data_IF_300829974952
#
_entry.id   IF_300829974952
#
_cell.length_a   1.000
_cell.length_b   1.000
_cell.length_c   1.000
_cell.angle_alpha   90.00
_cell.angle_beta   90.00
_cell.angle_gamma   90.00
#
_symmetry.space_group_name_H-M   'P 1'
#
loop_
_entity.id
_entity.type
_entity.pdbx_description
1 polymer ?
#
# COMPACT_ATOMS: atom_id res chain seq x y z
N UNK A 1 0.94 -7.16 -4.45
CA UNK A 1 1.28 -8.50 -4.65
C UNK A 1 2.15 -9.10 -4.12
N UNK A 2 2.26 -10.22 -3.33
CA UNK A 2 3.42 -11.27 -2.66
C UNK A 2 4.11 -11.89 -3.60
N UNK A 3 5.34 -11.74 -3.64
CA UNK A 3 6.20 -12.41 -4.39
C UNK A 3 7.72 -12.69 -3.48
N UNK A 4 8.05 -13.78 -3.19
CA UNK A 4 9.45 -14.36 -2.45
C UNK A 4 9.07 -13.75 -0.50
N UNK A 5 7.94 -14.21 -0.25
CA UNK A 5 7.64 -13.06 1.01
C UNK A 5 7.87 -11.56 0.95
N UNK A 6 8.10 -11.10 -0.20
CA UNK A 6 7.63 -9.83 0.16
C UNK A 6 6.54 -8.84 -0.48
N UNK A 7 6.57 -8.04 0.34
CA UNK A 7 5.23 -7.08 -0.50
C UNK A 7 5.30 -6.47 -1.39
N UNK A 8 4.94 -6.10 -2.67
CA UNK A 8 5.33 -4.88 -4.05
C UNK A 8 3.96 -4.46 -4.37
N UNK A 9 3.65 -3.48 -4.33
CA UNK A 9 2.65 -2.01 -5.08
C UNK A 9 3.12 -2.25 -6.58
N UNK A 10 1.89 -2.06 -7.27
CA UNK A 10 2.21 -2.06 -8.81
C UNK A 10 0.94 -1.05 -9.18
N UNK A 11 1.86 0.09 -9.07
CA UNK A 11 0.87 1.21 -10.28
C UNK A 11 1.10 0.97 -11.57
N UNK A 12 -0.47 1.81 -12.74
CA UNK A 12 -0.53 1.22 -13.98
C UNK A 12 0.57 2.58 -14.91
N UNK A 13 1.58 1.76 -15.05
CA UNK A 13 2.61 2.23 -16.35
C UNK A 13 3.70 2.75 -15.23
N UNK A 14 4.01 2.22 -14.08
CA UNK A 14 5.63 2.40 -13.15
C UNK A 14 5.69 0.96 -12.88
N UNK A 15 7.19 1.01 -12.76
CA UNK A 15 7.55 -0.23 -12.29
C UNK A 15 7.21 -1.02 -10.98
N UNK A 16 7.08 -2.56 -10.40
CA UNK A 16 6.83 -2.28 -9.23
C UNK A 16 7.37 -2.03 -8.27
N UNK A 17 7.78 -1.76 -7.44
CA UNK A 17 7.65 -1.01 -5.83
C UNK A 17 7.39 -2.17 -4.86
N UNK A 18 8.97 -2.60 -4.39
CA UNK A 18 8.84 -3.44 -3.07
C UNK A 18 8.18 -2.26 -1.72
N UNK A 19 7.46 -2.77 -0.85
CA UNK A 19 7.10 -1.92 0.06
C UNK A 19 8.15 -2.98 1.62
N UNK A 20 8.47 -2.07 2.34
CA UNK A 20 9.00 -2.84 3.69
C UNK A 20 8.27 -2.27 4.58
N UNK A 21 7.78 -3.20 5.22
CA UNK A 21 7.42 -2.99 6.74
C UNK A 21 7.76 -2.16 7.22
N UNK A 22 6.92 -0.81 8.42
CA UNK A 22 7.08 -0.34 8.93
C UNK A 22 6.17 -1.07 10.50
N UNK A 23 5.19 -0.31 10.63
CA UNK A 23 4.16 -0.91 12.03
C UNK A 23 2.91 -1.50 11.80
N UNK A 24 2.55 -1.88 12.75
CA UNK A 24 0.81 -2.14 12.51
C UNK A 24 0.84 -2.69 10.51
N UNK A 25 -0.19 -2.19 10.29
CA UNK A 25 -0.51 -2.32 8.20
C UNK A 25 -0.12 -1.10 7.91
N UNK A 26 1.01 -0.43 8.02
CA UNK A 26 1.74 0.60 7.43
C UNK A 26 3.00 0.10 7.29
N UNK A 27 3.07 0.45 5.26
CA UNK A 27 4.55 0.36 4.80
C UNK A 27 5.22 1.00 4.22
N UNK A 28 6.56 1.41 3.81
CA UNK A 28 6.91 2.38 3.57
C UNK A 28 7.42 1.67 1.79
N UNK A 29 7.50 3.10 0.81
CA UNK A 29 8.12 2.69 -0.26
C UNK A 29 9.41 2.42 -0.39
N UNK A 30 9.82 1.17 -1.24
CA UNK A 30 11.69 0.93 -1.26
C UNK A 30 12.44 2.24 -1.89
N UNK A 31 13.52 2.66 -1.60
CA UNK A 31 14.56 3.70 -2.01
C UNK A 31 13.47 5.13 -2.47
N UNK A 32 12.19 5.12 -2.09
CA UNK A 32 11.09 6.47 -2.23
C UNK A 32 11.14 7.30 -0.29
N UNK A 33 11.82 7.86 0.36
CA UNK A 33 11.73 8.68 1.42
C UNK A 33 10.61 9.77 0.78
N UNK A 34 9.69 9.62 2.06
CA UNK A 34 8.20 10.82 1.98
C UNK A 34 6.82 9.85 1.54
N UNK A 35 6.98 8.17 0.97
CA UNK A 35 6.26 7.24 0.70
C UNK A 35 5.77 6.42 1.38
N UNK A 36 4.74 6.61 1.63
CA UNK A 36 3.57 5.58 2.81
C UNK A 36 2.73 4.92 2.39
N UNK A 37 2.21 3.92 2.64
CA UNK A 37 0.78 3.11 2.68
C UNK A 37 0.52 2.38 3.84
N UNK A 38 -0.52 2.99 4.19
CA UNK A 38 -1.30 2.12 4.97
C UNK A 38 -2.80 1.63 4.96
N UNK A 39 -2.89 0.38 5.19
CA UNK A 39 -3.62 -0.58 5.12
C UNK A 39 -4.95 -0.06 6.28
N UNK A 40 -6.33 0.08 5.81
CA UNK A 40 -7.47 -0.22 6.56
C UNK A 40 -8.10 -1.40 6.81
N UNK A 41 -8.74 -1.89 7.89
CA UNK A 41 -9.50 -2.92 7.67
C UNK A 41 -10.77 -2.39 8.13
N UNK A 42 -11.81 -3.38 7.90
CA UNK A 42 -13.13 -3.48 8.80
C UNK A 42 -13.52 -3.97 9.65
N UNK A 43 -14.25 -4.23 10.58
CA UNK A 43 -14.25 -4.61 12.08
C UNK A 43 -14.08 -6.25 11.98
N UNK A 44 -14.31 -6.66 11.15
CA UNK A 44 -13.62 -8.45 10.62
C UNK A 44 -12.46 -8.74 10.30
N UNK A 45 -11.49 -7.19 10.01
CA UNK A 45 -10.14 -7.80 9.81
C UNK A 45 -10.04 -7.59 8.04
N UNK A 46 -11.03 -6.89 7.48
CA UNK A 46 -10.62 -7.30 5.99
C UNK A 46 -9.80 -6.41 5.28
N UNK A 47 -9.13 -5.95 4.83
CA UNK A 47 -8.36 -4.91 4.06
C UNK A 47 -9.83 -4.48 3.37
N UNK A 48 -10.40 -3.03 3.03
CA UNK A 48 -10.90 -2.07 2.80
C UNK A 48 -10.88 -0.77 2.11
N UNK A 49 -9.20 -0.56 2.59
CA UNK A 49 -8.48 0.73 1.39
C UNK A 49 -7.22 0.77 1.84
N UNK A 50 -6.73 1.65 0.88
CA UNK A 50 -5.24 2.08 1.53
C UNK A 50 -5.28 2.81 1.65
N UNK A 51 -4.54 4.02 2.71
CA UNK A 51 -3.79 5.21 2.06
C UNK A 51 -2.65 5.69 2.09
N UNK A 52 -2.47 5.94 1.26
CA UNK A 52 -1.35 6.60 0.13
C UNK A 52 -0.62 7.92 0.61
N UNK A 53 0.26 7.96 1.25
CA UNK A 53 1.07 9.28 1.87
C UNK A 53 2.52 9.81 0.83
N UNK A 54 2.01 10.76 -0.14
CA UNK A 54 3.05 11.17 -0.89
C UNK A 54 3.68 12.96 -0.17
N UNK A 55 4.76 12.93 -1.06
CA UNK A 55 5.44 14.43 -0.49
C UNK A 55 3.91 15.66 -1.02
N UNK A 56 3.78 15.43 -2.16
CA UNK A 56 2.26 16.12 -2.90
C UNK A 56 1.27 15.39 -2.65
N UNK A 57 0.75 14.77 -1.43
CA UNK A 57 -0.63 14.76 -0.72
C UNK A 57 -0.65 13.54 -0.29
N UNK A 58 -2.18 13.13 0.14
CA UNK A 58 -3.00 11.84 0.47
C UNK A 58 -3.78 11.46 -0.59
N UNK A 59 -3.60 10.26 -0.90
CA UNK A 59 -4.54 9.55 -1.71
C UNK A 59 -5.11 8.31 -1.37
N UNK A 60 -6.86 8.21 -1.45
CA UNK A 60 -7.52 6.62 -0.80
C UNK A 60 -7.75 6.10 -2.24
N UNK A 61 -7.22 4.64 -1.98
CA UNK A 61 -7.80 3.72 -2.88
C UNK A 61 -8.39 3.26 -1.66
N UNK A 62 -9.77 2.87 -2.79
CA UNK A 62 -10.68 2.15 -1.86
C UNK A 62 -10.37 0.32 -3.13
N UNK A 63 -10.74 -0.36 -2.09
CA UNK A 63 -10.42 -2.27 -2.44
C UNK A 63 -11.57 -1.95 -3.54
N UNK A 64 -11.21 -2.61 -4.55
CA UNK A 64 -11.94 -2.76 -6.12
C UNK A 64 -13.20 -4.48 -5.44
N UNK A 65 -14.22 -4.02 -5.26
CA UNK A 65 -14.96 -5.39 -5.31
C UNK A 65 -14.92 -6.15 -6.15
N UNK A 66 -14.67 -7.76 -6.82
CA UNK A 66 -14.84 -7.99 -7.97
C UNK A 66 -15.97 -9.02 -7.88
N UNK A 67 -16.87 -8.33 -8.50
CA UNK A 67 -18.41 -8.76 -8.70
C UNK A 67 -18.45 -10.06 -9.73
#
# INVERSE_FOLDING_TARGET
>A
MIKDNKLFVSLASQQEIELVRYQGTEFYFKDLPGYSINFTTDNAGVVTQAVITQPNGVFTANKKVST
#
